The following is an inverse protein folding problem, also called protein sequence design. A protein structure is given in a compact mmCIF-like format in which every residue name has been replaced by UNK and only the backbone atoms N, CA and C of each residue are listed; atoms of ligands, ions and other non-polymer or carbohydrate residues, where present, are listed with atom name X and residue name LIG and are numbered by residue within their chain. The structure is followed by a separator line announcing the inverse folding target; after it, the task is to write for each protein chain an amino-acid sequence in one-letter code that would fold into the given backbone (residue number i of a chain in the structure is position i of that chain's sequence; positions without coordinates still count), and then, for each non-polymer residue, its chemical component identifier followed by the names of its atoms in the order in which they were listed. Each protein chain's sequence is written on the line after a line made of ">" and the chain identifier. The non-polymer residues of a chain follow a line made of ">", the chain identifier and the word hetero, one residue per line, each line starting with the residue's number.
data_IF_364388410415
#
_entry.id   IF_364388410415
#
_cell.length_a   1.000
_cell.length_b   1.000
_cell.length_c   1.000
_cell.angle_alpha   90.00
_cell.angle_beta   90.00
_cell.angle_gamma   90.00
#
_symmetry.space_group_name_H-M   'P 1'
#
loop_
_entity.id
_entity.type
_entity.pdbx_description
1 polymer ?
#
# COMPACT_ATOMS: atom_id res chain seq x y z
N UNK A 1 -5.18 -13.03 -4.95
CA UNK A 1 -4.62 -11.47 -5.24
C UNK A 1 -4.35 -11.56 -3.80
N UNK A 2 -3.21 -10.97 -3.22
CA UNK A 2 -2.48 -11.44 -1.58
C UNK A 2 -1.46 -10.49 -1.32
N UNK A 3 -1.52 -9.17 -2.38
CA UNK A 3 -1.01 -8.37 -1.98
C UNK A 3 -1.10 -7.08 -3.12
N UNK A 4 -1.20 -6.07 -2.19
CA UNK A 4 -1.59 -4.83 -3.19
C UNK A 4 0.10 -3.44 -2.91
N UNK A 5 0.96 -3.83 -4.35
CA UNK A 5 2.46 -3.26 -4.17
C UNK A 5 1.89 -1.66 -5.10
N UNK A 6 2.88 -0.77 -3.77
CA UNK A 6 2.78 0.32 -4.03
C UNK A 6 4.36 0.53 -4.47
N UNK A 7 4.17 0.95 -6.05
CA UNK A 7 5.55 1.14 -6.63
C UNK A 7 5.63 2.92 -6.52
N UNK A 8 7.20 3.06 -6.02
CA UNK A 8 7.67 4.30 -6.24
C UNK A 8 8.73 4.95 -6.98
N UNK A 9 9.02 5.97 -7.12
CA UNK A 9 10.88 6.64 -8.02
C UNK A 9 11.68 5.92 -6.58
N UNK A 10 12.21 5.59 -7.07
CA UNK A 10 14.01 5.57 -6.48
C UNK A 10 14.72 6.61 -6.10
N UNK A 11 14.26 7.45 -7.05
CA UNK A 11 15.06 9.39 -6.87
C UNK A 11 13.73 10.28 -5.87
N UNK A 12 14.89 10.70 -4.78
CA UNK A 12 13.63 11.13 -3.57
C UNK A 12 12.84 9.82 -2.75
N UNK A 13 13.02 8.39 -3.11
CA UNK A 13 12.07 7.76 -1.77
C UNK A 13 12.85 8.43 -0.66
N UNK A 14 12.01 8.09 0.60
CA UNK A 14 12.47 7.87 2.03
C UNK A 14 11.54 7.35 2.92
N UNK A 15 11.87 6.09 2.97
CA UNK A 15 11.12 4.93 4.20
C UNK A 15 10.35 5.37 5.00
N UNK A 16 10.95 6.53 5.73
CA UNK A 16 9.84 7.46 6.87
C UNK A 16 8.63 7.94 6.44
N UNK A 17 9.09 9.04 5.11
CA UNK A 17 7.92 9.62 4.71
C UNK A 17 7.22 8.62 3.95
N UNK A 18 7.35 7.70 3.78
CA UNK A 18 6.99 6.29 2.99
C UNK A 18 5.30 6.29 4.13
N UNK A 19 6.26 5.85 5.39
CA UNK A 19 5.21 5.40 6.67
C UNK A 19 4.17 6.27 7.10
N UNK A 20 5.04 7.76 7.15
CA UNK A 20 4.12 8.78 7.26
C UNK A 20 2.85 9.02 6.51
N UNK A 21 2.82 8.86 5.51
CA UNK A 21 1.72 8.98 3.89
C UNK A 21 1.30 7.86 4.27
N UNK A 22 1.74 6.69 4.50
CA UNK A 22 0.85 5.61 5.02
C UNK A 22 -0.12 5.76 6.23
N UNK A 23 0.53 6.75 7.05
CA UNK A 23 -0.58 6.78 8.28
C UNK A 23 -0.87 8.07 8.09
N UNK A 24 -1.14 9.00 7.20
CA UNK A 24 -1.98 10.10 7.07
C UNK A 24 -3.55 9.59 6.17
N UNK A 25 -3.18 8.44 5.00
CA UNK A 25 -3.91 8.18 4.34
C UNK A 25 -4.81 7.16 5.06
N UNK A 26 -4.01 6.34 5.69
CA UNK A 26 -4.75 5.35 7.11
C UNK A 26 -6.33 6.55 7.67
N UNK A 27 -5.36 7.28 8.21
CA UNK A 27 -6.58 8.44 9.09
C UNK A 27 -7.60 9.24 8.50
N UNK A 28 -7.28 10.08 7.15
CA UNK A 28 -8.29 10.28 6.43
C UNK A 28 -8.99 9.34 5.80
N UNK A 29 -8.79 8.19 5.36
CA UNK A 29 -10.00 6.80 5.24
C UNK A 29 -10.85 6.40 6.23
N UNK A 30 -10.41 6.79 7.50
CA UNK A 30 -10.80 6.46 9.09
C UNK A 30 -10.64 4.74 9.44
N UNK A 31 -9.25 4.40 8.62
CA UNK A 31 -8.38 3.28 8.94
C UNK A 31 -7.62 3.05 10.35
N UNK A 32 -7.08 2.44 11.38
CA UNK A 32 -6.35 2.40 12.09
C UNK A 32 -4.93 1.83 11.66
N UNK A 33 -4.04 2.79 11.60
CA UNK A 33 -1.88 2.15 11.52
C UNK A 33 -1.85 2.17 12.22
N UNK A 34 -1.77 0.72 13.06
CA UNK A 34 -1.02 0.19 14.37
C UNK A 34 0.21 -0.93 14.51
N UNK A 35 0.41 -0.98 15.44
CA UNK A 35 1.69 -1.72 15.40
C UNK A 35 3.07 -1.38 14.13
N UNK A 36 3.13 -0.26 14.05
CA UNK A 36 4.11 0.18 12.86
C UNK A 36 5.62 -0.08 13.66
N UNK A 37 6.24 -1.00 13.21
CA UNK A 37 7.70 -1.09 13.58
C UNK A 37 8.51 -0.81 13.08
N UNK A 38 9.91 -0.26 12.85
CA UNK A 38 10.26 0.14 12.13
C UNK A 38 12.29 0.00 12.82
N UNK A 39 13.03 -1.13 11.73
CA UNK A 39 13.97 -1.33 11.83
C UNK A 39 15.62 -0.96 11.31
N UNK A 40 16.60 -0.57 12.21
CA UNK A 40 17.62 0.09 11.65
C UNK A 40 19.41 -0.69 11.87
N UNK A 41 20.08 -0.65 11.32
CA UNK A 41 21.39 -0.80 11.24
C UNK A 41 22.10 0.49 11.88
N UNK A 42 22.47 0.59 13.01
CA UNK A 42 22.63 2.32 13.22
C UNK A 42 21.93 3.67 12.85
N UNK A 43 22.39 4.02 12.08
CA UNK A 43 21.49 5.67 11.12
C UNK A 43 20.44 4.96 9.78
N UNK A 44 21.18 3.31 9.39
CA UNK A 44 20.65 3.34 8.07
C UNK A 44 19.58 2.15 8.58
N UNK A 45 17.99 2.53 7.87
CA UNK A 45 17.01 1.92 7.87
C UNK A 45 16.86 0.82 6.93
N UNK A 46 16.18 -0.43 7.55
CA UNK A 46 16.45 -1.81 7.03
C UNK A 46 14.72 -2.23 6.58
N UNK A 47 14.19 -1.66 6.90
CA UNK A 47 12.86 -2.53 6.84
C UNK A 47 11.66 -2.00 7.84
N UNK A 48 10.26 -1.36 7.79
CA UNK A 48 9.44 -1.16 8.14
C UNK A 48 8.14 -2.18 8.09
N UNK A 49 7.18 -2.43 9.41
CA UNK A 49 6.20 -3.42 9.08
C UNK A 49 5.04 -2.60 10.06
N UNK A 50 3.88 -3.15 9.87
CA UNK A 50 3.06 -2.44 10.77
C UNK A 50 1.38 -2.94 10.00
N UNK A 51 0.20 -2.61 10.31
CA UNK A 51 -0.95 -3.09 10.05
C UNK A 51 -2.16 -2.08 10.53
N UNK A 52 -3.06 -1.89 9.39
CA UNK A 52 -3.58 -1.31 8.65
C UNK A 52 -5.04 -2.27 9.10
N UNK A 53 -5.96 -0.89 10.12
CA UNK A 53 -6.83 -2.52 10.92
C UNK A 53 -8.33 -1.06 10.93
N UNK A 54 -9.31 -2.29 11.07
CA UNK A 54 -10.75 -1.20 11.34
C UNK A 54 -11.09 -0.61 12.59
N UNK A 55 -10.09 -1.24 13.81
CA UNK A 55 -10.18 -0.69 14.89
C UNK A 55 -8.98 -0.53 15.59
N UNK A 56 -8.66 -0.06 16.52
CA UNK A 56 -7.97 0.49 17.28
C UNK A 56 -6.35 -0.59 18.36
N UNK A 57 -5.35 -0.07 18.39
CA UNK A 57 -4.63 -1.09 18.50
C UNK A 57 -5.17 -1.90 20.31
N UNK A 58 -5.88 -1.47 20.62
CA UNK A 58 -5.95 -1.85 21.99
C UNK A 58 -7.25 -2.88 21.82
N UNK A 59 -8.08 -2.63 20.49
CA UNK A 59 -9.09 -3.23 20.45
C UNK A 59 -8.67 -4.40 19.58
N UNK A 60 -7.67 -4.22 18.66
CA UNK A 60 -6.79 -4.76 18.29
C UNK A 60 -5.56 -5.53 19.38
N UNK A 61 -4.93 -6.30 19.38
CA UNK A 61 -4.75 -7.77 20.43
C UNK A 61 -5.78 -8.24 21.42
N UNK A 62 -6.39 -7.53 21.93
CA UNK A 62 -7.31 -7.54 22.86
C UNK A 62 -8.33 -8.73 22.52
N UNK A 63 -8.83 -8.83 21.34
CA UNK A 63 -9.56 -9.51 20.40
C UNK A 63 -9.01 -10.89 20.12
N UNK A 64 -9.12 -12.06 20.87
CA UNK A 64 -8.67 -13.50 20.50
C UNK A 64 -8.74 -14.12 18.72
N UNK A 65 -9.86 -14.04 18.56
CA UNK A 65 -10.32 -14.14 17.01
C UNK A 65 -10.10 -13.21 16.19
N UNK A 66 -8.97 -12.83 14.95
CA UNK A 66 -8.70 -11.96 14.11
C UNK A 66 -9.36 -12.43 12.56
N UNK A 67 -10.06 -13.41 12.88
CA UNK A 67 -11.25 -13.57 11.95
C UNK A 67 -11.66 -12.62 11.49
N UNK A 68 -12.51 -12.32 12.51
CA UNK A 68 -13.56 -10.98 12.48
C UNK A 68 -13.39 -9.63 12.43
N UNK A 69 -12.12 -9.74 12.21
CA UNK A 69 -11.67 -7.62 12.01
C UNK A 69 -11.01 -7.88 10.33
N UNK A 70 -11.48 -6.63 10.18
CA UNK A 70 -10.83 -6.56 8.64
C UNK A 70 -9.34 -5.80 8.95
N UNK A 71 -8.48 -6.19 8.39
CA UNK A 71 -6.91 -5.98 8.70
C UNK A 71 -6.17 -6.18 7.78
N UNK A 72 -5.27 -5.60 7.37
CA UNK A 72 -4.22 -6.17 6.52
C UNK A 72 -2.67 -5.39 6.81
N UNK A 73 -1.86 -6.29 7.24
CA UNK A 73 -0.48 -6.51 6.68
C UNK A 73 0.42 -5.28 6.48
N UNK A 74 1.40 -4.41 6.09
CA UNK A 74 2.08 -3.57 5.11
C UNK A 74 3.63 -4.02 5.85
N UNK A 75 4.53 -3.96 4.37
CA UNK A 75 6.02 -4.16 4.72
C UNK A 75 6.37 -2.32 4.00
N UNK A 76 7.64 -1.75 4.62
CA UNK A 76 7.75 -0.73 3.67
C UNK A 76 9.54 -1.02 3.45
N UNK A 77 9.75 -1.01 2.21
CA UNK A 77 11.39 -1.33 2.22
C UNK A 77 12.03 -0.56 1.57
N UNK A 78 13.12 -1.08 1.87
CA UNK A 78 14.21 -0.13 1.31
C UNK A 78 14.63 -0.42 0.13
N UNK A 79 15.82 1.09 -0.62
CA UNK A 79 16.38 0.56 -1.94
C UNK A 79 17.10 -0.70 -1.75
N UNK A 80 17.44 -1.49 -3.05
CA UNK A 80 18.55 -2.86 -2.54
C UNK A 80 19.20 -2.66 -3.88
N UNK A 81 20.22 -3.27 -4.36
CA UNK A 81 20.73 -3.63 -5.10
C UNK A 81 19.67 -3.90 -6.72
N UNK A 82 18.98 -4.93 -6.58
CA UNK A 82 18.12 -5.62 -7.23
C UNK A 82 16.61 -4.71 -7.31
N UNK A 83 16.93 -3.06 -6.82
CA UNK A 83 15.92 -2.32 -7.02
C UNK A 83 15.66 -1.55 -8.65
N UNK A 84 16.61 -1.31 -8.76
CA UNK A 84 16.80 -0.55 -10.15
C UNK A 84 16.61 -1.53 -11.07
N UNK A 85 15.36 -1.08 -12.33
CA UNK A 85 15.06 -1.85 -13.50
C UNK A 85 13.99 -2.94 -13.46
N UNK A 86 13.89 -2.91 -11.57
CA UNK A 86 12.68 -4.11 -11.39
C UNK A 86 11.52 -4.24 -11.76
N UNK A 87 10.71 -3.19 -12.52
CA UNK A 87 9.84 -2.78 -12.54
C UNK A 87 9.33 -2.20 -14.03
N UNK A 88 10.73 -1.61 -14.94
CA UNK A 88 10.84 -1.11 -16.52
C UNK A 88 9.82 -2.12 -17.61
N UNK A 89 9.84 -3.37 -17.21
CA UNK A 89 8.86 -4.17 -17.69
C UNK A 89 7.34 -3.79 -18.29
N UNK A 90 6.95 -3.50 -16.46
CA UNK A 90 5.33 -3.05 -16.29
C UNK A 90 5.36 -1.33 -16.34
N UNK A 91 6.46 -0.55 -16.17
CA UNK A 91 6.39 1.05 -16.14
C UNK A 91 7.15 1.69 -17.37
N UNK A 92 7.82 0.82 -18.33
CA UNK A 92 8.81 1.41 -19.10
C UNK A 92 9.79 2.93 -18.71
N UNK A 93 10.00 2.87 -17.02
CA UNK A 93 10.95 3.34 -16.91
C UNK A 93 11.63 2.42 -15.60
N UNK A 94 12.93 2.76 -15.14
CA UNK A 94 14.09 2.17 -14.82
C UNK A 94 14.04 2.58 -13.34
N UNK A 95 13.52 3.66 -13.07
CA UNK A 95 13.36 4.28 -11.55
C UNK A 95 12.19 3.98 -10.48
N UNK A 96 11.10 2.61 -10.82
CA UNK A 96 10.21 2.39 -9.99
C UNK A 96 10.95 0.93 -9.32
N UNK A 97 10.57 1.39 -8.11
CA UNK A 97 10.75 -0.13 -7.11
C UNK A 97 9.53 -0.63 -5.77
N UNK A 98 9.33 -1.63 -5.63
CA UNK A 98 8.41 -2.18 -4.84
C UNK A 98 8.11 -1.75 -3.46
N UNK A 99 8.95 -0.38 -3.06
CA UNK A 99 8.65 0.36 -1.83
C UNK A 99 7.91 0.20 -0.93
N UNK A 100 6.23 -0.46 -1.31
CA UNK A 100 5.69 -0.87 -0.31
C UNK A 100 4.86 -1.97 -0.30
N UNK A 101 4.36 -3.07 0.48
CA UNK A 101 3.33 -4.25 0.16
C UNK A 101 2.54 -3.82 0.82
N UNK A 102 1.47 -4.80 0.52
CA UNK A 102 0.50 -4.57 1.57
C UNK A 102 -0.28 -5.99 1.34
N UNK A 103 -0.29 -6.79 2.54
CA UNK A 103 -0.74 -8.33 2.53
C UNK A 103 -1.82 -8.64 3.21
N UNK A 104 -2.51 -9.63 3.00
CA UNK A 104 -3.03 -10.66 3.83
C UNK A 104 -4.79 -10.19 3.55
N UNK A 105 -5.18 -9.27 2.81
CA UNK A 105 -6.52 -8.59 1.83
C UNK A 105 -7.12 -9.89 1.40
N UNK A 106 -8.31 -10.04 2.02
CA UNK A 106 -9.33 -11.36 1.68
C UNK A 106 -10.60 -10.58 0.86
N UNK A 107 -11.18 -11.72 0.04
CA UNK A 107 -11.92 -10.96 -1.24
C UNK A 107 -13.19 -9.67 -0.85
N UNK A 108 -13.77 -10.10 0.14
CA UNK A 108 -14.50 -9.11 1.01
C UNK A 108 -14.63 -7.73 1.47
N UNK A 109 -12.95 -7.93 1.88
CA UNK A 109 -12.39 -6.36 2.44
C UNK A 109 -11.92 -5.88 1.27
N UNK A 110 -11.69 -6.41 0.01
CA UNK A 110 -11.51 -5.18 -1.05
C UNK A 110 -12.37 -3.89 -1.31
N UNK A 111 -13.53 -3.70 -0.60
CA UNK A 111 -13.79 -1.92 -0.89
C UNK A 111 -13.16 -1.32 0.59
N UNK A 112 -12.96 -2.39 1.59
CA UNK A 112 -12.17 -1.41 2.56
C UNK A 112 -10.74 -0.80 2.17
N UNK A 113 -9.67 -1.67 1.88
CA UNK A 113 -8.58 -1.23 1.06
C UNK A 113 -8.44 -0.24 0.28
N UNK A 114 -10.01 -0.13 -0.64
CA UNK A 114 -10.46 0.50 -1.58
C UNK A 114 -10.18 1.83 -1.21
N UNK A 115 -10.95 2.18 -0.33
CA UNK A 115 -10.73 3.63 0.64
C UNK A 115 -9.56 4.03 1.45
N UNK A 116 -8.17 3.36 1.45
CA UNK A 116 -6.96 3.24 2.32
C UNK A 116 -6.34 3.88 0.78
N UNK A 117 -6.79 3.13 -0.51
CA UNK A 117 -5.95 3.57 -1.71
C UNK A 117 -6.17 4.85 -1.93
N UNK A 118 -7.93 5.18 -2.20
CA UNK A 118 -8.30 6.58 -2.50
C UNK A 118 -7.31 7.79 -1.94
N UNK A 119 -7.37 7.41 -0.58
CA UNK A 119 -7.01 8.67 0.14
C UNK A 119 -5.18 8.71 -0.19
N UNK A 120 -4.83 7.60 -0.40
CA UNK A 120 -3.09 7.47 -0.63
C UNK A 120 -2.87 8.18 -1.76
N UNK A 121 -3.54 7.94 -2.82
CA UNK A 121 -3.21 8.67 -4.34
C UNK A 121 -3.81 10.19 -4.04
N UNK A 122 -4.55 10.47 -3.31
CA UNK A 122 -4.33 12.08 -3.47
C UNK A 122 -3.50 12.90 -2.86
N UNK A 123 -2.38 12.99 -2.11
CA UNK A 123 -1.02 12.78 -1.83
C UNK A 123 -0.23 12.72 -2.43
N UNK A 124 0.04 11.49 -3.34
CA UNK A 124 1.26 10.66 -3.44
C UNK A 124 0.71 10.53 -5.11
N UNK A 125 0.98 11.94 -6.05
CA UNK A 125 0.34 11.60 -7.59
C UNK A 125 1.41 11.08 -8.24
N UNK A 126 2.87 10.59 -7.81
CA UNK A 126 3.94 10.24 -9.05
C UNK A 126 3.97 8.50 -8.55
N UNK A 127 3.32 8.08 -7.21
CA UNK A 127 3.40 6.61 -7.42
C UNK A 127 2.34 5.52 -8.39
N UNK A 128 2.49 4.12 -8.10
CA UNK A 128 1.86 3.55 -9.32
C UNK A 128 1.16 2.61 -8.18
N UNK A 129 -0.13 1.87 -8.30
CA UNK A 129 -0.43 0.98 -7.75
C UNK A 129 -0.45 -0.31 -8.57
N UNK A 130 0.33 -1.26 -8.36
CA UNK A 130 0.35 -3.13 -8.80
C UNK A 130 -0.13 -4.01 -7.91
N UNK A 131 -0.69 -5.00 -8.73
CA UNK A 131 -1.25 -6.05 -7.95
C UNK A 131 -0.32 -6.99 -8.69
N UNK A 132 0.27 -8.14 -7.62
CA UNK A 132 1.04 -8.97 -7.60
C UNK A 132 0.65 -10.15 -8.73
N UNK A 133 1.13 -10.12 -10.11
CA UNK A 133 1.18 -11.07 -11.27
C UNK A 133 0.64 -10.13 -12.21
N UNK A 134 -0.11 -8.88 -11.82
CA UNK A 134 -0.95 -8.39 -12.81
C UNK A 134 0.25 -7.81 -14.46
N UNK A 135 0.14 -7.72 -15.49
CA UNK A 135 0.47 -6.90 -16.50
C UNK A 135 0.00 -5.58 -16.72
N UNK A 136 -0.72 -5.19 -15.47
CA UNK A 136 -0.81 -3.46 -15.72
C UNK A 136 -0.89 -2.86 -14.19
N UNK A 137 -0.60 -1.72 -14.30
CA UNK A 137 -0.75 -0.96 -12.83
C UNK A 137 -1.91 0.16 -12.58
N UNK A 138 -2.49 0.90 -11.75
CA UNK A 138 -3.02 2.02 -11.87
C UNK A 138 -2.00 3.21 -11.36
N UNK A 139 -1.86 4.15 -12.40
CA UNK A 139 -1.54 5.70 -12.09
C UNK A 139 -2.37 6.37 -10.73
N UNK A 140 -2.05 7.43 -9.72
CA UNK A 140 -2.75 7.87 -9.02
C UNK A 140 -4.22 9.03 -10.09
N UNK A 141 -4.15 9.10 -10.71
CA UNK A 141 -5.07 9.57 -12.03
C UNK A 141 -6.19 8.61 -11.82
N UNK A 142 -5.76 7.56 -12.56
CA UNK A 142 -7.26 6.48 -12.91
C UNK A 142 -7.38 6.15 -11.51
N UNK A 143 -7.17 5.47 -10.52
CA UNK A 143 -7.57 5.24 -8.81
C UNK A 143 -8.67 6.82 -8.70
N UNK A 144 -8.09 7.94 -8.60
CA UNK A 144 -8.84 9.19 -8.29
C UNK A 144 -10.31 9.12 -9.68
N UNK A 145 -9.87 8.60 -10.78
CA UNK A 145 -10.55 8.54 -11.86
C UNK A 145 -12.25 7.55 -11.57
N UNK A 146 -11.78 6.47 -10.93
CA UNK A 146 -12.12 5.10 -9.96
C UNK A 146 -13.41 5.80 -8.96
N UNK A 147 -12.72 6.45 -8.12
CA UNK A 147 -13.07 6.97 -7.03
C UNK A 147 -14.66 8.03 -7.40
N UNK A 148 -14.36 8.20 -8.64
CA UNK A 148 -15.78 9.28 -9.12
C UNK A 148 -17.03 8.19 -9.29
N UNK A 149 -16.65 7.49 -9.72
CA UNK A 149 -18.05 6.19 -9.96
C UNK A 149 -18.23 5.46 -9.01
N UNK A 150 -19.59 4.60 -8.83
CA UNK A 150 -19.89 3.36 -8.11
C UNK A 150 -18.76 2.48 -8.11
N UNK A 151 -18.28 2.22 -6.31
CA UNK A 151 -17.42 1.43 -6.27
C UNK A 151 -17.63 0.09 -7.22
N UNK A 152 -16.63 -0.47 -8.37
CA UNK A 152 -16.57 -1.87 -9.01
C UNK A 152 -15.88 -3.06 -8.01
N UNK A 153 -16.00 -4.00 -7.92
CA UNK A 153 -15.98 -4.79 -6.95
C UNK A 153 -14.54 -5.34 -7.53
N UNK A 154 -14.77 -5.21 -8.93
CA UNK A 154 -13.40 -5.50 -9.97
C UNK A 154 -11.81 -5.13 -10.01
N UNK A 155 -12.28 -3.85 -9.78
CA UNK A 155 -10.99 -2.97 -9.42
C UNK A 155 -9.74 -3.89 -9.61
N UNK A 156 -9.83 -4.54 -9.01
CA UNK A 156 -8.15 -5.08 -8.18
C UNK A 156 -7.94 -6.33 -9.17
N UNK A 157 -8.87 -7.05 -9.57
CA UNK A 157 -9.09 -8.05 -10.91
C UNK A 157 -8.13 -7.79 -11.82
N UNK A 158 -9.44 -6.98 -12.78
CA UNK A 158 -8.71 -6.59 -13.91
C UNK A 158 -8.68 -4.51 -14.13
N UNK A 159 -7.81 -4.03 -15.09
CA UNK A 159 -7.65 -2.83 -15.03
C UNK A 159 -9.37 -2.27 -15.56
N UNK A 160 -9.71 -1.11 -14.94
CA UNK A 160 -10.95 -0.67 -14.91
C UNK A 160 -10.44 0.91 -14.86
N UNK A 161 -10.84 1.72 -16.15
CA UNK A 161 -10.91 2.85 -16.72
C UNK A 161 -12.37 2.97 -17.05
#
# INVERSE_FOLDING_TARGET
>A
MNSIIILKKIEHYVPEKAIEDFKKAADKAHIYCILVKLKYDGDMFLTGEGTLSEVDEFTFKSVENKSDLKYFTFNVNRIEEDSLDSFTWLTQDENFFWALDIENIKNDEHEFIYRFVVEYFKDNPEDYLWFDDAEWYYTADDILQLSQIPYNPKWCREKVI
#
